data_IF_223884743684
#
_entry.id   IF_223884743684
#
_cell.length_a   1.000
_cell.length_b   1.000
_cell.length_c   1.000
_cell.angle_alpha   90.00
_cell.angle_beta   90.00
_cell.angle_gamma   90.00
#
_symmetry.space_group_name_H-M   'P 1'
#
loop_
_entity.id
_entity.type
_entity.pdbx_description
1 polymer ?
#
# COMPACT_ATOMS: atom_id res chain seq x y z
N UNK A 1 -15.06 -16.28 -1.37
CA UNK A 1 -14.69 -17.05 -2.93
C UNK A 1 -14.27 -15.77 -3.30
N UNK A 2 -13.31 -15.03 -3.14
CA UNK A 2 -12.62 -13.81 -4.05
C UNK A 2 -13.65 -13.41 -5.10
N UNK A 3 -13.51 -14.19 -5.86
CA UNK A 3 -14.43 -14.08 -7.21
C UNK A 3 -16.05 -13.00 -7.21
N UNK A 4 -16.43 -13.67 -5.98
CA UNK A 4 -17.51 -13.49 -5.40
C UNK A 4 -17.52 -12.09 -4.88
N UNK A 5 -17.01 -11.60 -4.31
CA UNK A 5 -16.77 -10.30 -3.59
C UNK A 5 -16.00 -9.30 -4.56
N UNK A 6 -15.34 -9.80 -5.59
CA UNK A 6 -15.14 -8.64 -6.27
C UNK A 6 -16.39 -7.63 -7.13
N UNK A 7 -17.29 -8.59 -6.89
CA UNK A 7 -18.78 -7.57 -7.59
C UNK A 7 -19.51 -7.14 -6.78
N UNK A 8 -19.51 -7.54 -4.95
CA UNK A 8 -20.46 -7.31 -4.04
C UNK A 8 -19.95 -6.50 -3.11
N UNK A 9 -20.38 -5.01 -3.38
CA UNK A 9 -19.52 -4.11 -2.29
C UNK A 9 -20.67 -3.96 -0.77
N UNK A 10 -21.49 -5.44 -0.64
CA UNK A 10 -22.39 -5.59 0.76
C UNK A 10 -20.51 -6.52 1.55
N UNK A 11 -19.76 -6.94 0.54
CA UNK A 11 -18.38 -7.39 1.16
C UNK A 11 -17.24 -7.08 0.77
N UNK A 12 -16.69 -5.77 1.55
CA UNK A 12 -14.98 -5.38 1.48
C UNK A 12 -14.09 -6.26 1.93
N UNK A 13 -13.40 -6.41 1.34
CA UNK A 13 -12.06 -7.04 0.96
C UNK A 13 -11.29 -6.54 1.67
N UNK A 14 -10.54 -6.98 2.94
CA UNK A 14 -9.39 -6.17 3.46
C UNK A 14 -8.30 -5.95 2.88
N UNK A 15 -7.58 -4.93 2.71
CA UNK A 15 -6.43 -4.81 1.65
C UNK A 15 -5.50 -3.87 2.71
N UNK A 16 -3.99 -4.53 3.12
CA UNK A 16 -3.15 -3.59 3.49
C UNK A 16 -2.28 -2.41 2.81
N UNK A 17 -2.41 -1.44 3.10
CA UNK A 17 -2.06 -0.55 2.50
C UNK A 17 -0.61 0.13 3.29
N UNK A 18 0.20 -0.42 2.74
CA UNK A 18 1.84 -0.29 3.47
C UNK A 18 2.51 1.05 2.63
N UNK A 19 2.13 2.20 4.08
CA UNK A 19 3.53 3.58 3.47
C UNK A 19 4.60 3.20 4.03
N UNK A 20 6.00 3.08 3.17
CA UNK A 20 7.02 2.93 3.96
C UNK A 20 7.63 4.59 3.72
N UNK A 21 8.12 4.70 5.11
CA UNK A 21 8.85 6.33 5.38
C UNK A 21 10.10 6.09 5.87
N UNK A 22 11.29 6.99 5.26
CA UNK A 22 12.12 6.92 5.97
C UNK A 22 12.37 8.27 6.16
N UNK A 23 13.12 8.62 7.73
CA UNK A 23 13.17 9.54 8.46
C UNK A 23 14.59 10.21 8.40
N UNK A 24 15.17 11.05 8.08
CA UNK A 24 16.22 11.74 7.93
C UNK A 24 16.63 13.28 8.78
N UNK A 25 17.16 14.01 8.58
CA UNK A 25 17.52 15.18 9.33
C UNK A 25 17.19 16.31 8.05
N UNK A 26 16.46 15.92 7.28
CA UNK A 26 15.90 16.52 6.19
C UNK A 26 14.62 16.44 6.04
N UNK A 27 14.01 15.71 6.76
CA UNK A 27 11.94 15.21 7.12
C UNK A 27 11.71 13.92 6.60
N UNK A 28 10.76 13.77 6.93
CA UNK A 28 10.02 12.28 6.39
C UNK A 28 10.00 12.51 4.54
N UNK A 29 10.67 11.15 4.37
CA UNK A 29 10.43 10.80 2.59
C UNK A 29 9.72 9.38 2.55
N UNK A 30 8.88 9.52 1.75
CA UNK A 30 8.01 8.73 1.68
C UNK A 30 8.12 7.72 -0.04
N UNK A 31 8.44 6.37 -0.21
CA UNK A 31 8.42 5.56 -0.83
C UNK A 31 6.88 5.40 -1.83
N UNK A 32 7.47 6.19 -3.27
CA UNK A 32 6.10 5.74 -4.16
C UNK A 32 6.61 5.29 -5.69
N UNK A 33 5.62 5.05 -6.29
CA UNK A 33 6.36 4.11 -7.52
C UNK A 33 5.07 5.00 -8.54
N UNK A 34 4.93 4.76 -9.68
CA UNK A 34 4.02 4.33 -10.89
C UNK A 34 3.33 2.75 -10.78
N UNK A 35 2.06 2.57 -11.20
CA UNK A 35 1.82 1.45 -11.23
C UNK A 35 2.07 1.15 -12.81
N UNK A 36 2.77 0.21 -12.59
CA UNK A 36 2.94 -0.74 -14.24
C UNK A 36 1.95 -1.25 -14.67
N UNK A 37 1.99 -1.23 -16.06
CA UNK A 37 0.85 -2.11 -16.92
C UNK A 37 0.59 -3.86 -16.54
N UNK A 38 1.48 -4.32 -15.91
CA UNK A 38 2.03 -5.88 -15.49
C UNK A 38 0.82 -5.45 -13.96
N UNK A 39 0.09 -4.94 -13.11
CA UNK A 39 -0.63 -4.73 -12.28
C UNK A 39 -1.58 -4.93 -12.72
N UNK A 40 -2.64 -5.84 -11.90
CA UNK A 40 -4.16 -6.64 -11.80
C UNK A 40 -5.08 -5.57 -12.09
N UNK A 41 -4.92 -4.25 -11.42
CA UNK A 41 -6.29 -3.41 -11.51
C UNK A 41 -5.35 -2.35 -12.83
N UNK A 42 -6.07 -2.81 -13.78
CA UNK A 42 -5.74 -2.06 -15.23
C UNK A 42 -6.23 -0.58 -14.98
N UNK A 43 -7.44 -0.03 -14.14
CA UNK A 43 -7.81 1.07 -13.74
C UNK A 43 -7.13 2.08 -13.43
N UNK A 44 -5.93 1.69 -12.91
CA UNK A 44 -4.56 2.33 -11.77
C UNK A 44 -3.68 2.38 -12.12
N UNK A 45 -3.70 1.97 -13.75
CA UNK A 45 -2.20 2.34 -14.78
C UNK A 45 -2.11 3.48 -14.68
N UNK A 46 -0.39 3.72 -14.83
CA UNK A 46 -0.06 4.75 -15.04
C UNK A 46 -0.14 6.12 -13.63
N UNK A 47 -0.81 5.36 -12.56
CA UNK A 47 -1.56 6.52 -11.88
C UNK A 47 -0.17 6.05 -10.58
N UNK A 48 0.07 7.11 -9.70
CA UNK A 48 1.04 7.15 -8.51
C UNK A 48 0.62 6.85 -7.08
N UNK A 49 1.16 5.65 -6.48
CA UNK A 49 0.98 5.26 -5.26
C UNK A 49 2.15 5.51 -4.61
N UNK A 50 2.10 5.39 -3.07
CA UNK A 50 2.64 5.57 -1.87
C UNK A 50 2.40 3.88 -0.70
N UNK A 51 1.62 3.35 -1.29
CA UNK A 51 0.93 2.45 -0.52
C UNK A 51 1.31 0.74 -1.48
N UNK A 52 1.74 0.19 -0.59
CA UNK A 52 1.93 -1.82 -1.58
C UNK A 52 1.31 -2.19 -0.78
N UNK A 53 0.67 -3.65 -1.31
CA UNK A 53 -0.05 -4.53 -0.77
C UNK A 53 -0.82 -4.84 -1.80
N UNK A 54 -1.48 -5.82 -1.26
CA UNK A 54 -2.35 -7.27 -1.62
C UNK A 54 -3.48 -7.88 -1.53
N UNK A 55 -3.95 -8.77 -1.69
CA UNK A 55 -5.09 -9.36 -0.94
C UNK A 55 -4.60 -10.68 -0.12
N UNK A 56 -5.01 -10.53 1.26
CA UNK A 56 -4.52 -11.59 2.09
C UNK A 56 -5.49 -13.18 1.64
N UNK A 57 -4.38 -13.93 1.26
CA UNK A 57 -4.73 -15.54 0.78
C UNK A 57 -5.12 -16.23 1.68
N UNK A 58 -5.34 -17.81 1.06
CA UNK A 58 -5.31 -19.06 1.85
C UNK A 58 -4.20 -19.30 1.99
N UNK A 59 -2.40 -19.16 1.51
CA UNK A 59 -1.79 -19.40 2.29
C UNK A 59 -1.01 -18.78 3.10
N UNK A 60 -1.72 -17.74 3.31
CA UNK A 60 -1.31 -16.94 5.01
C UNK A 60 -1.74 -17.34 5.75
N UNK A 61 -2.13 -18.40 6.08
CA UNK A 61 -3.08 -19.19 7.30
C UNK A 61 -2.47 -19.58 7.94
N UNK A 62 -2.09 -19.20 9.15
CA UNK A 62 -1.52 -19.62 10.67
C UNK A 62 -2.19 -20.29 11.45
N UNK A 63 -3.82 -19.96 11.50
CA UNK A 63 -4.50 -20.88 12.79
C UNK A 63 -5.75 -21.12 11.63
N UNK A 64 -6.59 -21.93 12.60
CA UNK A 64 -7.92 -22.41 12.25
C UNK A 64 -8.91 -21.63 12.16
N UNK A 65 -8.02 -19.86 12.05
CA UNK A 65 -9.54 -18.64 12.06
C UNK A 65 -8.45 -17.64 11.19
N UNK A 66 -9.10 -17.07 10.75
CA UNK A 66 -8.77 -15.54 10.80
C UNK A 66 -8.24 -14.58 11.43
N UNK A 67 -7.26 -14.42 11.98
CA UNK A 67 -6.68 -13.64 13.46
C UNK A 67 -5.83 -12.75 12.99
N UNK A 68 -5.48 -12.10 13.60
CA UNK A 68 -4.00 -11.29 13.60
C UNK A 68 -2.55 -11.68 12.94
N UNK A 69 -2.26 -12.73 13.03
CA UNK A 69 -1.37 -13.87 12.34
C UNK A 69 -1.00 -14.09 11.33
N UNK A 70 -2.57 -14.37 10.76
CA UNK A 70 -2.61 -14.54 9.14
C UNK A 70 -2.89 -13.45 8.67
N UNK A 71 -3.19 -12.64 9.13
CA UNK A 71 -3.21 -10.83 8.27
C UNK A 71 -1.91 -10.28 8.01
N UNK A 72 -0.97 -10.24 9.49
CA UNK A 72 0.10 -10.16 9.45
C UNK A 72 0.86 -10.83 8.23
N UNK A 73 0.44 -12.15 8.58
CA UNK A 73 1.32 -13.46 7.33
C UNK A 73 1.38 -12.63 5.63
N UNK A 74 0.05 -12.08 5.38
CA UNK A 74 -0.38 -11.52 4.35
C UNK A 74 0.60 -10.37 4.15
N UNK A 75 0.20 -9.52 5.05
CA UNK A 75 1.24 -8.51 4.72
C UNK A 75 2.47 -8.54 4.36
N UNK A 76 3.62 -9.44 5.33
CA UNK A 76 4.42 -9.73 5.17
C UNK A 76 4.52 -10.43 3.89
N UNK A 77 3.90 -11.29 3.42
CA UNK A 77 4.28 -11.86 2.38
C UNK A 77 4.24 -11.10 0.81
N UNK A 78 3.39 -9.63 0.84
CA UNK A 78 2.75 -8.82 -0.43
C UNK A 78 3.72 -7.75 0.09
N UNK A 79 4.71 -7.08 1.22
CA UNK A 79 6.16 -6.96 1.08
C UNK A 79 6.87 -7.45 0.40
N UNK A 80 7.17 -8.79 0.38
CA UNK A 80 8.44 -9.58 0.18
C UNK A 80 8.31 -9.67 -1.42
N UNK A 81 7.09 -10.24 -1.44
CA UNK A 81 6.26 -10.40 -2.92
C UNK A 81 7.00 -8.89 -4.07
N UNK A 82 6.51 -7.53 -3.20
CA UNK A 82 6.70 -6.51 -4.66
C UNK A 82 7.98 -5.75 -4.02
N UNK A 83 9.07 -5.66 -2.69
CA UNK A 83 10.31 -4.98 -2.64
C UNK A 83 11.08 -6.36 -2.25
N UNK A 84 12.08 -5.46 -2.47
CA UNK A 84 13.51 -5.91 -1.75
C UNK A 84 13.95 -4.85 -0.33
N UNK A 85 13.68 -4.39 0.52
CA UNK A 85 13.74 -4.25 1.91
C UNK A 85 15.48 -4.36 2.52
N UNK A 86 16.41 -3.60 2.37
CA UNK A 86 17.95 -3.95 3.31
C UNK A 86 17.54 -2.93 4.69
N UNK A 87 18.21 -3.83 5.45
CA UNK A 87 17.71 -3.56 7.58
C UNK A 87 16.66 -3.58 7.46
N UNK A 88 16.79 -3.21 9.12
CA UNK A 88 15.30 -3.41 9.49
C UNK A 88 14.35 -2.13 9.48
N UNK A 89 12.84 -2.39 10.00
CA UNK A 89 11.95 -1.62 9.81
C UNK A 89 11.12 -1.85 11.07
N UNK A 90 10.10 -0.75 11.28
CA UNK A 90 9.22 -1.13 12.07
C UNK A 90 7.38 -0.87 11.35
N UNK A 91 6.86 -1.61 11.63
CA UNK A 91 5.40 -1.67 10.77
C UNK A 91 4.54 -1.27 12.44
N UNK A 92 3.45 -0.48 12.09
CA UNK A 92 2.45 0.00 12.52
C UNK A 92 1.31 0.11 11.92
N UNK A 93 0.37 -0.53 12.37
CA UNK A 93 -1.21 -0.01 11.73
C UNK A 93 -1.75 1.20 12.25
N UNK A 94 -2.08 2.57 11.52
CA UNK A 94 -2.34 3.60 11.98
C UNK A 94 -3.33 4.27 11.39
N UNK A 95 -4.23 3.26 10.60
CA UNK A 95 -5.50 4.05 10.15
C UNK A 95 -6.64 2.75 9.59
N UNK A 96 -7.82 2.73 8.92
CA UNK A 96 -9.18 2.33 8.33
C UNK A 96 -8.88 3.07 6.78
N UNK A 97 -8.94 2.68 5.99
CA UNK A 97 -9.24 3.50 4.48
C UNK A 97 -10.61 3.25 3.69
N UNK A 98 -11.11 3.82 4.00
CA UNK A 98 -12.39 3.41 3.37
C UNK A 98 -12.92 4.65 1.99
N UNK A 99 -13.02 4.11 0.62
CA UNK A 99 -12.95 5.04 -0.35
C UNK A 99 -14.45 4.16 -0.97
N UNK A 100 -15.46 4.69 -1.22
CA UNK A 100 -16.86 4.37 -2.07
C UNK A 100 -16.71 5.51 -3.55
N UNK A 101 -15.59 6.03 -3.37
CA UNK A 101 -16.20 6.93 -4.75
C UNK A 101 -15.57 5.92 -5.91
N UNK A 102 -14.93 5.26 -6.23
CA UNK A 102 -15.02 4.22 -7.31
C UNK A 102 -14.92 3.02 -7.29
N UNK A 103 -15.58 1.81 -8.29
CA UNK A 103 -15.22 0.80 -8.48
C UNK A 103 -14.74 0.23 -7.75
N UNK A 104 -13.51 0.23 -7.53
CA UNK A 104 -12.15 -0.87 -6.60
C UNK A 104 -12.38 -0.66 -5.23
N UNK A 105 -12.74 1.16 -4.87
CA UNK A 105 -13.25 0.85 -3.42
C UNK A 105 -14.42 0.53 -2.56
N UNK A 106 -14.97 0.27 -3.27
CA UNK A 106 -16.30 -0.35 -3.39
C UNK A 106 -16.44 -1.37 -2.36
N UNK A 107 -15.21 -2.43 -3.23
CA UNK A 107 -15.28 -3.58 -2.40
C UNK A 107 -14.21 -3.86 -1.86
N UNK A 108 -13.37 -3.04 -1.64
CA UNK A 108 -12.25 -2.85 -0.53
C UNK A 108 -11.63 -2.02 0.22
N UNK A 109 -11.77 -2.27 1.54
CA UNK A 109 -10.93 -1.73 2.94
C UNK A 109 -9.43 -1.87 3.30
N UNK A 110 -9.14 -0.79 3.03
CA UNK A 110 -7.62 -0.40 3.22
C UNK A 110 -7.34 -0.67 5.11
N UNK A 111 -6.38 -1.05 5.38
CA UNK A 111 -6.05 -1.53 6.45
C UNK A 111 -4.31 -0.85 6.40
N UNK A 112 -4.40 0.39 6.67
CA UNK A 112 -3.14 1.87 6.37
C UNK A 112 -1.71 1.18 7.91
N UNK A 113 -0.77 1.04 6.88
CA UNK A 113 0.57 0.29 8.07
C UNK A 113 1.15 1.50 7.56
N UNK A 114 1.87 1.99 8.53
CA UNK A 114 2.94 3.33 8.70
C UNK A 114 4.56 1.94 8.90
N UNK A 115 5.52 1.73 7.83
CA UNK A 115 6.49 1.16 7.54
C UNK A 115 7.71 2.19 8.03
N UNK A 116 8.31 2.11 9.17
CA UNK A 116 9.72 3.05 9.06
C UNK A 116 10.55 1.97 8.79
N UNK A 117 11.31 2.62 7.64
CA UNK A 117 12.47 2.12 7.40
C UNK A 117 13.88 2.46 7.84
N UNK A 118 14.85 2.00 8.37
CA UNK A 118 16.33 2.09 8.58
C UNK A 118 17.01 2.87 7.36
N UNK A 119 16.57 2.54 6.68
CA UNK A 119 17.47 2.83 5.59
C UNK A 119 16.95 3.01 4.02
N UNK A 120 17.22 3.52 3.06
CA UNK A 120 16.44 4.18 1.78
C UNK A 120 17.17 2.74 0.65
N UNK A 121 17.75 1.95 1.25
CA UNK A 121 17.78 0.64 0.55
C UNK A 121 17.05 0.31 0.33
N UNK A 122 16.33 0.37 -0.85
CA UNK A 122 14.62 -0.59 -1.35
C UNK A 122 14.65 -0.88 -2.73
N UNK A 123 14.76 -1.88 -3.11
CA UNK A 123 14.24 -1.75 -4.68
C UNK A 123 12.84 -3.06 -4.89
N UNK A 124 12.36 -2.75 -6.25
CA UNK A 124 11.19 -3.16 -6.76
C UNK A 124 11.64 -4.52 -7.14
N UNK A 125 10.90 -6.09 -6.59
CA UNK A 125 11.05 -7.07 -7.24
C UNK A 125 10.22 -7.21 -7.87
N UNK A 126 8.71 -6.60 -9.01
CA UNK A 126 7.59 -6.76 -9.86
C UNK A 126 7.40 -5.74 -10.99
N UNK A 127 7.99 -5.92 -11.51
CA UNK A 127 7.48 -5.15 -12.85
C UNK A 127 6.07 -4.41 -12.64
N UNK A 128 5.11 -4.67 -11.92
CA UNK A 128 4.05 -3.59 -11.12
C UNK A 128 4.80 -2.68 -10.79
N UNK A 129 5.84 -2.48 -9.79
CA UNK A 129 6.40 -1.33 -9.48
C UNK A 129 7.26 -0.79 -10.68
N UNK A 130 6.67 0.05 -11.08
CA UNK A 130 7.72 0.97 -12.09
C UNK A 130 7.82 2.00 -11.42
N UNK A 131 8.82 2.91 -11.90
CA UNK A 131 9.83 3.98 -11.32
C UNK A 131 9.86 4.27 -9.81
N UNK A 132 10.11 3.34 -8.90
CA UNK A 132 10.05 3.16 -7.37
C UNK A 132 11.59 4.63 -6.96
N UNK A 133 10.83 5.39 -6.32
CA UNK A 133 11.56 6.54 -5.58
C UNK A 133 11.07 7.01 -4.00
N UNK A 134 12.23 7.72 -3.46
CA UNK A 134 11.29 8.35 -2.30
C UNK A 134 11.39 9.76 -3.03
N UNK A 135 10.05 10.52 -2.36
CA UNK A 135 9.77 12.02 -2.30
C UNK A 135 9.50 12.49 -1.20
N UNK A 136 9.69 13.66 -0.89
CA UNK A 136 8.86 14.94 0.21
C UNK A 136 7.72 14.80 0.54
N UNK A 137 7.18 14.91 1.00
CA UNK A 137 5.20 15.36 1.26
C UNK A 137 5.11 16.49 0.53
N UNK A 138 5.89 17.34 0.25
CA UNK A 138 5.53 18.93 -0.82
C UNK A 138 5.75 17.83 -1.80
N UNK A 139 6.53 17.16 -2.49
CA UNK A 139 6.28 16.50 -3.45
C UNK A 139 4.94 15.89 -3.80
N UNK A 140 4.68 14.94 -2.79
CA UNK A 140 3.00 14.43 -3.60
C UNK A 140 1.92 15.52 -3.20
N UNK A 141 2.26 16.83 -2.32
CA UNK A 141 1.33 17.60 -2.68
C UNK A 141 0.78 18.80 -3.47
N UNK A 142 2.27 18.62 -4.33
CA UNK A 142 3.09 19.43 -5.33
C UNK A 142 2.51 18.74 -6.75
N UNK A 143 3.83 18.41 -7.12
CA UNK A 143 4.26 18.36 -8.44
C UNK A 143 3.24 16.75 -8.97
N UNK A 144 3.29 16.14 -7.79
CA UNK A 144 2.75 14.55 -8.15
C UNK A 144 1.43 14.55 -7.84
N UNK A 145 0.63 15.31 -7.16
CA UNK A 145 -0.85 15.59 -6.76
C UNK A 145 -1.58 14.87 -7.84
N UNK A 146 -1.64 15.89 -8.92
CA UNK A 146 -3.15 15.09 -9.78
C UNK A 146 -2.72 13.96 -10.34
N UNK A 147 -1.54 13.26 -9.98
CA UNK A 147 -1.78 11.43 -10.77
C UNK A 147 -1.48 10.70 -9.49
N UNK A 148 -1.72 11.00 -8.58
CA UNK A 148 -1.99 10.26 -7.08
C UNK A 148 -3.45 9.59 -7.78
N UNK A 149 -3.40 8.16 -6.89
CA UNK A 149 -4.61 7.33 -6.87
C UNK A 149 -5.43 7.88 -5.53
N UNK A 150 -6.61 7.24 -5.61
CA UNK A 150 -7.67 7.88 -5.16
C UNK A 150 -6.64 7.52 -3.18
N UNK A 151 -6.46 6.28 -2.95
CA UNK A 151 -6.38 6.18 -1.95
C UNK A 151 -4.87 6.57 -1.25
N UNK A 152 -3.97 6.76 -1.99
CA UNK A 152 -2.83 7.98 -2.30
C UNK A 152 -3.07 8.80 -1.65
N UNK A 153 -3.86 10.03 -2.32
CA UNK A 153 -4.69 11.22 -1.85
C UNK A 153 -5.14 10.88 -0.80
N UNK A 154 -5.95 10.61 -0.09
CA UNK A 154 -6.62 10.29 1.13
C UNK A 154 -5.47 10.14 2.48
N UNK A 155 -4.72 9.46 1.89
CA UNK A 155 -3.16 9.52 2.73
C UNK A 155 -2.74 10.59 3.00
N UNK A 156 -2.27 10.70 1.99
CA UNK A 156 -1.47 11.83 1.96
C UNK A 156 -2.04 13.48 2.68
N UNK A 157 -3.45 13.77 2.54
CA UNK A 157 -3.96 14.61 3.07
C UNK A 157 -3.96 14.70 4.21
N UNK A 158 -3.47 13.57 5.46
CA UNK A 158 -4.12 13.09 6.36
C UNK A 158 -2.80 12.93 7.47
N UNK A 159 -1.00 12.52 6.13
CA UNK A 159 -0.55 11.41 6.31
C UNK A 159 0.66 12.12 8.22
N UNK A 160 0.46 13.57 7.64
CA UNK A 160 1.39 13.97 9.49
C UNK A 160 0.32 13.99 10.76
N UNK A 161 -0.98 13.36 10.89
CA UNK A 161 -1.97 12.87 11.65
C UNK A 161 -1.85 11.50 11.94
N UNK A 162 -0.99 10.84 10.90
CA UNK A 162 -1.29 9.23 11.25
C UNK A 162 0.57 9.00 12.19
#
# INVERSE_FOLDING_TARGET
DRGAAEGDPSHKQLIPYCIFRVKDEQGDRYLHYTRGKSGGESRLHAQVSIGIGGHINPVDQREDHLGMDTYMAGVEREIDEELNITGAHTNKIVALLNDDSNEVGKVHLGVVHMIDLETDDVRANEDAIANLALCSLDDLRGPLYDRLETWTRCCVDVIEDL
#
